data_IF_588115389288
#
_entry.id   IF_588115389288
#
_cell.length_a   1.000
_cell.length_b   1.000
_cell.length_c   1.000
_cell.angle_alpha   90.00
_cell.angle_beta   90.00
_cell.angle_gamma   90.00
#
_symmetry.space_group_name_H-M   'P 1'
#
loop_
_entity.id
_entity.type
_entity.pdbx_description
1 polymer ?
#
# COMPACT_ATOMS: atom_id res chain seq x y z
N UNK A 1 -17.68 -53.48 -18.72
CA UNK A 1 -18.27 -51.52 -18.34
C UNK A 1 -17.26 -51.46 -17.27
N UNK A 2 -16.46 -50.85 -17.49
CA UNK A 2 -15.44 -49.96 -16.54
C UNK A 2 -16.07 -48.91 -15.65
N UNK A 3 -15.43 -49.24 -14.27
CA UNK A 3 -16.06 -48.05 -13.29
C UNK A 3 -15.52 -46.82 -13.71
N UNK A 4 -16.39 -45.79 -12.98
CA UNK A 4 -16.01 -44.04 -12.74
C UNK A 4 -15.70 -44.52 -11.28
N UNK A 5 -14.64 -44.24 -11.25
CA UNK A 5 -13.67 -44.17 -9.97
C UNK A 5 -13.74 -42.54 -10.08
N UNK A 6 -14.52 -41.78 -9.06
CA UNK A 6 -14.66 -40.35 -8.78
C UNK A 6 -13.90 -40.07 -7.55
N UNK A 7 -12.62 -39.59 -8.64
CA UNK A 7 -11.49 -38.96 -7.47
C UNK A 7 -12.16 -37.57 -7.14
N UNK A 8 -12.41 -37.93 -5.61
CA UNK A 8 -12.39 -36.78 -4.53
C UNK A 8 -11.21 -35.79 -4.01
N UNK A 9 -10.58 -34.86 -5.05
CA UNK A 9 -9.54 -34.63 -4.81
C UNK A 9 -9.47 -33.54 -3.57
N UNK A 10 -8.81 -34.50 -2.23
CA UNK A 10 -8.29 -33.74 -0.61
C UNK A 10 -7.73 -32.47 -1.30
N UNK A 11 -8.17 -31.30 -1.64
CA UNK A 11 -7.43 -30.10 -1.62
C UNK A 11 -6.67 -29.66 0.07
N UNK A 12 -5.70 -29.61 0.55
CA UNK A 12 -5.38 -29.42 1.99
C UNK A 12 -6.54 -27.91 2.45
N UNK A 13 -6.85 -27.82 3.18
CA UNK A 13 -7.57 -26.78 3.97
C UNK A 13 -6.60 -25.54 3.49
N UNK A 14 -6.48 -24.88 2.34
CA UNK A 14 -6.15 -23.84 2.20
C UNK A 14 -5.98 -23.34 3.31
N UNK A 15 -5.31 -22.56 3.38
CA UNK A 15 -5.24 -21.47 5.08
C UNK A 15 -5.39 -19.72 4.74
N UNK A 16 -6.49 -19.71 4.27
CA UNK A 16 -7.47 -18.96 3.70
C UNK A 16 -6.87 -17.60 4.76
N UNK A 17 -5.40 -17.03 4.55
CA UNK A 17 -5.23 -16.16 4.94
C UNK A 17 -6.77 -14.82 5.19
N UNK A 18 -6.87 -14.77 6.45
CA UNK A 18 -8.08 -13.67 6.38
C UNK A 18 -7.94 -12.18 5.40
N UNK A 19 -8.42 -11.98 4.90
CA UNK A 19 -8.43 -10.82 3.95
C UNK A 19 -8.64 -9.80 5.15
N UNK A 20 -8.50 -9.61 6.23
CA UNK A 20 -7.98 -8.94 7.05
C UNK A 20 -7.09 -8.63 7.82
N UNK A 21 -6.17 -9.77 7.83
CA UNK A 21 -4.62 -10.05 7.92
C UNK A 21 -3.85 -9.63 7.02
N UNK A 22 -4.24 -9.42 5.95
CA UNK A 22 -3.26 -9.03 4.35
C UNK A 22 -3.67 -7.96 4.30
N UNK A 23 -5.44 -6.83 4.94
CA UNK A 23 -4.78 -5.69 4.66
C UNK A 23 -3.83 -4.96 5.52
N UNK A 24 -3.94 -5.63 7.17
CA UNK A 24 -3.34 -4.96 8.22
C UNK A 24 -1.90 -5.11 8.25
N UNK A 25 -1.64 -6.36 7.66
CA UNK A 25 0.22 -6.46 7.18
C UNK A 25 0.36 -5.57 6.37
N UNK A 26 -0.37 -5.18 4.95
CA UNK A 26 -0.20 -4.34 4.08
C UNK A 26 -0.21 -2.99 4.47
N UNK A 27 -0.78 -2.88 5.32
CA UNK A 27 -0.99 -1.02 5.65
C UNK A 27 0.21 -0.92 6.81
N UNK A 28 0.67 -2.07 7.54
CA UNK A 28 1.52 -1.77 8.14
C UNK A 28 2.79 -1.41 7.81
N UNK A 29 3.34 -2.70 6.52
CA UNK A 29 4.75 -2.93 5.40
C UNK A 29 4.33 -1.14 4.84
N UNK A 30 3.16 -0.56 4.60
CA UNK A 30 3.26 0.58 3.62
C UNK A 30 3.39 1.75 4.49
N UNK A 31 3.19 1.59 5.43
CA UNK A 31 3.35 2.74 6.87
C UNK A 31 5.11 2.50 7.38
N UNK A 32 5.80 1.26 7.60
CA UNK A 32 7.16 1.08 7.90
C UNK A 32 8.00 1.50 6.69
N UNK A 33 7.67 1.36 5.48
CA UNK A 33 8.71 2.10 4.10
C UNK A 33 8.29 3.20 4.30
N UNK A 34 7.33 3.77 4.09
CA UNK A 34 7.40 5.36 4.37
C UNK A 34 8.20 5.72 5.44
N UNK A 35 8.03 5.67 6.53
CA UNK A 35 9.23 6.28 7.74
C UNK A 35 10.40 5.89 7.65
N UNK A 36 10.84 4.93 6.60
CA UNK A 36 11.83 4.68 6.24
C UNK A 36 12.45 5.39 5.31
N UNK A 37 11.19 5.65 4.06
CA UNK A 37 11.87 6.91 3.16
C UNK A 37 12.05 8.24 3.41
N UNK A 38 10.75 8.37 4.29
CA UNK A 38 11.02 9.86 4.45
C UNK A 38 12.17 10.60 5.58
N UNK A 39 12.27 9.37 6.28
CA UNK A 39 13.61 9.49 7.44
C UNK A 39 15.17 9.80 6.63
N UNK A 40 14.98 9.06 5.14
CA UNK A 40 16.43 9.06 4.57
C UNK A 40 16.13 10.14 3.69
N UNK A 41 14.93 10.81 3.04
CA UNK A 41 14.47 12.09 2.67
C UNK A 41 15.30 12.90 3.54
N UNK A 42 14.82 12.96 4.65
CA UNK A 42 14.89 14.26 6.14
C UNK A 42 16.88 13.83 6.00
N UNK A 43 17.27 12.79 5.85
CA UNK A 43 18.97 13.18 5.88
C UNK A 43 19.57 13.55 4.50
N UNK A 44 19.19 13.24 3.59
CA UNK A 44 19.41 13.36 2.57
C UNK A 44 19.27 15.70 2.30
N UNK A 45 18.14 15.78 2.64
CA UNK A 45 17.73 17.53 2.70
C UNK A 45 18.77 18.01 4.01
N UNK A 46 19.03 17.49 4.70
CA UNK A 46 20.08 18.26 6.04
C UNK A 46 21.49 17.96 5.41
N UNK A 47 21.90 17.57 4.59
CA UNK A 47 23.24 17.26 3.61
C UNK A 47 23.03 18.13 2.96
N UNK A 48 21.95 18.17 2.21
CA UNK A 48 21.98 19.02 0.45
C UNK A 48 21.56 20.36 0.54
N UNK A 49 22.12 21.01 1.88
CA UNK A 49 21.34 22.36 2.07
C UNK A 49 21.90 23.40 0.89
N UNK A 50 21.99 22.99 -0.23
CA UNK A 50 22.98 23.67 -1.75
C UNK A 50 21.95 23.28 -2.62
N UNK A 51 20.80 22.09 -2.41
CA UNK A 51 20.12 22.56 -3.49
C UNK A 51 18.82 22.70 -2.94
N UNK A 52 18.13 23.57 -4.42
CA UNK A 52 16.63 24.72 -4.23
C UNK A 52 15.93 23.16 -4.37
N UNK A 53 15.39 22.42 -3.38
CA UNK A 53 14.57 21.28 -3.06
C UNK A 53 13.79 21.81 -2.97
N UNK A 54 13.12 22.75 -2.41
CA UNK A 54 11.52 23.31 -1.81
C UNK A 54 10.56 23.20 -2.74
N UNK A 55 10.66 23.36 -3.56
CA UNK A 55 9.50 22.81 -5.51
C UNK A 55 9.64 21.49 -5.33
N UNK A 56 10.90 20.86 -5.09
CA UNK A 56 10.67 19.31 -5.71
C UNK A 56 10.10 18.44 -4.55
N UNK A 57 10.17 18.92 -3.24
CA UNK A 57 9.82 18.20 -1.73
C UNK A 57 8.38 17.51 -1.92
N UNK A 58 7.72 18.71 -2.50
CA UNK A 58 6.52 18.01 -2.63
C UNK A 58 6.11 16.75 -3.37
N UNK A 59 6.71 17.06 -4.57
CA UNK A 59 6.95 16.27 -5.78
C UNK A 59 7.48 14.27 -5.20
N UNK A 60 8.45 15.07 -4.36
CA UNK A 60 9.00 13.42 -4.36
C UNK A 60 8.57 13.09 -2.58
N UNK A 61 7.64 13.70 -2.15
CA UNK A 61 7.01 13.26 -0.65
C UNK A 61 5.66 12.42 -1.55
N UNK A 62 4.88 12.67 -2.83
CA UNK A 62 3.81 11.64 -2.76
C UNK A 62 4.52 10.92 -3.56
N UNK A 63 5.89 10.89 -4.53
CA UNK A 63 6.46 9.41 -4.50
C UNK A 63 6.51 8.82 -4.29
N UNK A 64 7.15 8.95 -2.72
CA UNK A 64 7.58 8.15 -1.74
C UNK A 64 6.07 7.34 -1.06
N UNK A 65 5.31 8.31 -1.29
CA UNK A 65 3.89 7.99 -0.57
C UNK A 65 3.42 7.00 -1.58
N UNK A 66 3.27 6.81 -2.94
CA UNK A 66 3.11 5.96 -3.97
C UNK A 66 3.77 4.54 -3.94
N UNK A 67 5.12 4.72 -3.93
CA UNK A 67 5.90 3.70 -3.75
C UNK A 67 6.11 2.92 -2.52
N UNK A 68 5.64 3.23 -1.20
CA UNK A 68 5.17 2.77 -0.10
C UNK A 68 4.24 2.22 -0.17
N UNK A 69 2.97 2.96 -0.72
CA UNK A 69 1.42 1.89 -0.86
C UNK A 69 2.04 0.94 -1.85
N UNK A 70 2.46 1.31 -3.45
CA UNK A 70 2.95 -0.23 -4.03
C UNK A 70 3.66 -0.85 -3.61
N UNK A 71 4.34 -0.94 -2.88
CA UNK A 71 5.17 -2.20 -2.49
C UNK A 71 4.79 -2.65 -1.06
N UNK A 72 4.23 -1.83 -0.12
CA UNK A 72 3.14 -2.81 0.85
C UNK A 72 2.33 -3.30 0.85
N UNK A 73 1.70 -2.93 -0.66
CA UNK A 73 -0.04 -3.82 -1.02
C UNK A 73 0.85 -4.65 -1.89
N UNK A 74 1.50 -4.62 -2.63
CA UNK A 74 2.41 -6.21 -3.65
C UNK A 74 2.85 -6.76 -2.45
N UNK A 75 3.62 -6.70 -1.58
CA UNK A 75 4.03 -7.61 -0.38
C UNK A 75 2.96 -8.46 0.48
N UNK A 76 1.90 -7.67 0.59
CA UNK A 76 0.66 -8.16 1.55
C UNK A 76 -0.28 -9.07 0.61
N UNK A 77 -0.09 -8.61 -1.00
CA UNK A 77 -1.07 -9.68 -1.98
C UNK A 77 -0.62 -10.40 -2.22
N UNK A 78 0.82 -10.80 -2.57
CA UNK A 78 1.99 -11.88 -3.35
C UNK A 78 1.04 -13.62 -2.33
N UNK A 79 0.75 -13.21 -1.59
CA UNK A 79 -0.32 -14.57 -1.15
C UNK A 79 -2.11 -14.65 -1.02
N UNK A 80 -2.33 -13.57 -1.68
CA UNK A 80 -3.46 -13.46 -2.10
C UNK A 80 -4.06 -14.29 -3.31
N UNK A 81 -4.53 -15.26 -3.76
CA UNK A 81 -4.95 -15.50 -4.75
C UNK A 81 -5.95 -15.27 -5.90
N UNK A 82 -6.94 -14.15 -5.91
CA UNK A 82 -7.15 -13.88 -6.87
C UNK A 82 -7.92 -12.05 -6.80
N UNK A 83 -7.50 -11.88 -5.03
CA UNK A 83 -8.22 -10.85 -5.34
C UNK A 83 -7.49 -9.86 -4.82
N UNK A 84 -6.20 -9.89 -5.67
CA UNK A 84 -5.09 -8.31 -5.46
C UNK A 84 -5.20 -7.37 -5.68
N UNK A 85 -6.34 -6.83 -6.74
CA UNK A 85 -7.05 -5.81 -6.89
C UNK A 85 -7.40 -4.99 -6.18
N UNK A 86 -8.59 -5.51 -5.57
CA UNK A 86 -9.38 -5.44 -4.34
C UNK A 86 -8.78 -5.30 -3.49
N UNK A 87 -7.92 -5.84 -2.77
CA UNK A 87 -7.16 -5.85 -1.42
C UNK A 87 -6.06 -4.85 -1.87
N UNK A 88 -5.35 -4.31 -2.72
CA UNK A 88 -4.80 -3.31 -3.00
C UNK A 88 -5.41 -2.23 -2.57
N UNK A 89 -6.72 -1.65 -3.43
CA UNK A 89 -7.47 -0.75 -3.36
C UNK A 89 -7.15 -0.81 -2.15
N UNK A 90 -7.80 -1.43 -1.42
CA UNK A 90 -8.69 -1.16 0.25
C UNK A 90 -7.05 -0.94 1.29
N UNK A 91 -5.93 -1.55 0.74
CA UNK A 91 -4.59 -0.74 1.47
C UNK A 91 -4.45 -0.15 1.29
N UNK A 92 -4.34 0.83 0.14
CA UNK A 92 -4.28 2.04 -0.26
C UNK A 92 -5.35 3.05 0.63
N UNK A 93 -6.85 2.99 0.51
CA UNK A 93 -7.48 3.64 0.98
C UNK A 93 -6.98 3.29 2.61
N UNK A 94 -6.94 2.38 3.03
CA UNK A 94 -6.57 2.40 4.82
C UNK A 94 -5.50 3.29 4.84
N UNK A 95 -4.15 2.90 4.21
CA UNK A 95 -3.30 4.15 4.21
C UNK A 95 -3.30 5.07 4.29
N UNK A 96 -3.91 5.47 3.03
CA UNK A 96 -4.55 7.15 3.06
C UNK A 96 -5.12 7.61 4.47
N UNK A 97 -6.49 7.07 4.66
CA UNK A 97 -7.29 7.11 5.76
C UNK A 97 -6.45 7.38 7.32
N UNK A 98 -5.83 6.25 7.28
CA UNK A 98 -4.27 6.60 8.20
C UNK A 98 -3.78 7.39 8.56
N UNK A 99 -3.29 8.15 7.06
CA UNK A 99 -2.41 9.03 6.98
C UNK A 99 -3.17 10.04 7.19
N UNK A 100 -3.83 10.55 6.88
CA UNK A 100 -4.48 11.61 6.98
C UNK A 100 -4.97 12.16 8.66
N UNK A 101 -5.29 10.92 9.34
CA UNK A 101 -5.64 10.79 10.62
C UNK A 101 -4.94 11.44 11.41
N UNK A 102 -3.50 10.71 11.35
CA UNK A 102 -2.36 11.14 11.62
C UNK A 102 -1.65 12.38 11.23
N UNK A 103 -2.12 12.83 10.00
CA UNK A 103 -1.46 14.52 9.80
C UNK A 103 -2.45 15.35 10.36
N UNK A 104 -3.76 15.35 10.22
CA UNK A 104 -4.96 16.22 11.32
C UNK A 104 -4.42 16.40 12.61
N UNK A 105 -4.50 15.49 13.09
CA UNK A 105 -3.75 14.96 14.77
C UNK A 105 -2.40 16.05 15.01
N UNK A 106 -1.32 15.75 14.23
CA UNK A 106 0.03 16.75 14.42
C UNK A 106 -0.55 18.04 13.89
N UNK A 107 -0.61 18.68 12.81
CA UNK A 107 -1.10 19.59 12.39
C UNK A 107 -2.22 20.67 13.17
N UNK A 108 -2.80 20.14 13.18
CA UNK A 108 -4.21 20.94 13.62
C UNK A 108 -4.83 21.90 12.55
N UNK A 109 -4.67 21.47 11.43
CA UNK A 109 -5.11 22.25 9.99
C UNK A 109 -5.83 21.67 9.57
N UNK A 110 -6.90 22.33 8.73
CA UNK A 110 -7.93 20.94 7.98
C UNK A 110 -7.15 20.92 6.15
N UNK A 111 -7.70 19.88 6.42
CA UNK A 111 -7.06 19.49 4.78
C UNK A 111 -8.32 19.92 3.87
N UNK A 112 -7.59 20.80 3.03
CA UNK A 112 -8.92 20.70 2.26
C UNK A 112 -9.57 19.37 1.74
N UNK A 113 -10.45 18.97 1.33
CA UNK A 113 -11.61 17.98 0.38
C UNK A 113 -10.76 17.80 -0.93
N UNK A 114 -10.44 18.63 -1.59
CA UNK A 114 -9.71 18.68 -3.24
C UNK A 114 -8.45 17.89 -2.69
N UNK A 115 -7.70 18.03 -1.29
CA UNK A 115 -6.02 17.63 -1.78
C UNK A 115 -6.58 16.09 -0.94
N UNK A 116 -7.21 15.98 -0.05
CA UNK A 116 -7.97 14.44 0.60
C UNK A 116 -8.38 13.39 -0.99
N UNK A 117 -8.92 14.09 -1.27
CA UNK A 117 -9.24 13.30 -2.68
C UNK A 117 -8.64 12.90 -3.74
N UNK A 118 -7.53 13.67 -3.84
CA UNK A 118 -6.31 13.77 -4.48
C UNK A 118 -5.27 12.50 -4.21
N UNK A 119 -5.16 12.88 -3.07
CA UNK A 119 -4.17 11.72 -1.80
C UNK A 119 -4.83 10.25 -2.25
N UNK A 120 -6.38 10.03 -2.21
CA UNK A 120 -7.65 9.17 -2.10
C UNK A 120 -7.20 8.26 -3.38
N UNK A 121 -7.49 8.98 -4.62
CA UNK A 121 -7.22 8.64 -5.96
C UNK A 121 -5.55 8.47 -6.52
N UNK A 122 -4.62 9.14 -5.50
CA UNK A 122 -3.45 8.86 -5.85
C UNK A 122 -3.36 7.22 -4.81
N UNK A 123 -3.56 7.04 -3.76
CA UNK A 123 -3.38 5.99 -3.02
C UNK A 123 -3.96 4.62 -3.35
N UNK A 124 -5.04 4.71 -3.98
CA UNK A 124 -6.43 3.68 -4.88
C UNK A 124 -5.61 3.65 -5.76
N UNK A 125 -4.68 4.16 -7.02
CA UNK A 125 -4.12 4.09 -8.28
C UNK A 125 -2.50 3.03 -7.64
N UNK A 126 -2.40 3.74 -6.81
CA UNK A 126 -0.54 2.85 -6.64
C UNK A 126 -1.47 1.39 -5.38
N UNK A 127 -2.45 1.39 -4.95
CA UNK A 127 -2.72 0.20 -3.99
C UNK A 127 -3.04 -0.95 -5.19
N UNK A 128 -3.74 -0.37 -6.14
CA UNK A 128 -4.42 -1.25 -7.07
C UNK A 128 -3.43 -1.79 -7.93
N UNK A 129 -2.17 -0.91 -8.37
CA UNK A 129 -1.15 -1.30 -9.04
C UNK A 129 -0.10 -2.47 -8.24
N UNK A 130 0.15 -2.02 -7.40
CA UNK A 130 0.56 -2.75 -6.36
C UNK A 130 0.16 -4.21 -5.90
N UNK A 131 -1.07 -4.22 -5.84
CA UNK A 131 -1.93 -5.24 -5.65
C UNK A 131 -2.25 -6.41 -6.81
N UNK A 132 -2.64 -5.62 -8.18
CA UNK A 132 -1.74 -6.10 -9.36
C UNK A 132 -0.61 -7.32 -9.46
N UNK A 133 0.02 -6.15 -9.35
CA UNK A 133 2.43 -6.80 -9.08
C UNK A 133 2.19 -8.09 -8.58
N UNK A 134 1.64 -7.38 -6.92
CA UNK A 134 1.80 -8.71 -6.13
C UNK A 134 1.05 -9.77 -6.51
N UNK A 135 -0.04 -10.33 -6.59
CA UNK A 135 -0.37 -11.40 -7.45
C UNK A 135 0.20 -12.33 -8.17
N UNK A 136 1.25 -11.69 -9.16
CA UNK A 136 1.92 -12.12 -10.46
C UNK A 136 2.84 -12.63 -9.93
N UNK A 137 3.48 -12.07 -8.48
CA UNK A 137 4.73 -12.58 -7.97
C UNK A 137 4.33 -13.11 -7.01
N UNK A 138 3.78 -14.46 -6.93
CA UNK A 138 3.12 -15.35 -6.06
C UNK A 138 3.22 -16.48 -6.76
#
# INVERSE_FOLDING_TARGET
MARVSRNSSLTPPRKTQSAVTVIIKGAFMSLFVSVICTLLLSLVSLIAENLRLDHYVQYIMVAITMLSIFIGSAFATQKAASMGLILGMTIGVVYVLLSVAIGMKLSHETISLLVLANKLAAGIAAGALGGLVGINLS
#
